data_IF_278106700934
#
_entry.id   IF_278106700934
#
_cell.length_a   1.000
_cell.length_b   1.000
_cell.length_c   1.000
_cell.angle_alpha   90.00
_cell.angle_beta   90.00
_cell.angle_gamma   90.00
#
_symmetry.space_group_name_H-M   'P 1'
#
loop_
_entity.id
_entity.type
_entity.pdbx_description
1 polymer ?
#
# COMPACT_ATOMS: atom_id res chain seq x y z
N UNK A 1 -69.46 -0.96 -29.90
CA UNK A 1 -67.66 -1.08 -30.07
C UNK A 1 -67.63 0.83 -30.28
N UNK A 2 -67.32 1.53 -29.32
CA UNK A 2 -66.63 2.71 -29.97
C UNK A 2 -65.42 2.64 -30.96
N UNK A 3 -65.64 3.50 -31.66
CA UNK A 3 -64.57 4.14 -32.48
C UNK A 3 -63.44 4.61 -31.71
N UNK A 4 -62.03 4.17 -31.39
CA UNK A 4 -61.18 5.27 -31.25
C UNK A 4 -61.35 6.36 -31.72
N UNK A 5 -61.77 7.41 -30.70
CA UNK A 5 -62.55 8.79 -30.82
C UNK A 5 -61.22 10.07 -31.58
N UNK A 6 -61.88 10.17 -32.66
CA UNK A 6 -60.26 11.14 -33.31
C UNK A 6 -59.90 12.47 -32.34
N UNK A 7 -58.60 11.74 -31.15
CA UNK A 7 -58.11 12.56 -30.54
C UNK A 7 -56.82 13.81 -31.42
N UNK A 8 -58.21 15.05 -32.18
CA UNK A 8 -57.48 16.15 -32.48
C UNK A 8 -56.31 16.53 -32.80
N UNK A 9 -55.11 15.98 -33.65
CA UNK A 9 -53.72 16.52 -33.30
C UNK A 9 -52.87 16.38 -31.78
N UNK A 10 -52.43 15.21 -31.98
CA UNK A 10 -51.40 14.56 -30.98
C UNK A 10 -51.76 14.27 -29.63
N UNK A 11 -52.95 14.34 -29.29
CA UNK A 11 -53.41 13.60 -27.60
C UNK A 11 -53.14 12.27 -27.83
N UNK A 12 -52.30 11.68 -27.67
CA UNK A 12 -52.16 10.09 -27.81
C UNK A 12 -52.29 9.27 -26.47
N UNK A 13 -53.21 8.35 -26.06
CA UNK A 13 -52.90 7.76 -25.20
C UNK A 13 -51.61 7.52 -24.08
N UNK A 14 -51.51 7.68 -22.79
CA UNK A 14 -49.80 7.92 -22.16
C UNK A 14 -49.67 6.20 -22.44
N UNK A 15 -48.34 6.17 -22.56
CA UNK A 15 -47.75 5.48 -22.44
C UNK A 15 -46.54 4.71 -21.60
N UNK A 16 -46.38 4.83 -20.29
CA UNK A 16 -44.97 4.84 -19.65
C UNK A 16 -44.10 3.86 -20.56
N UNK A 17 -42.87 4.88 -20.55
CA UNK A 17 -41.60 3.94 -20.52
C UNK A 17 -41.08 3.15 -19.36
N UNK A 18 -40.13 2.84 -19.61
CA UNK A 18 -39.10 1.93 -18.31
C UNK A 18 -38.52 3.35 -17.41
N UNK A 19 -37.85 4.21 -18.36
CA UNK A 19 -37.94 5.53 -17.95
C UNK A 19 -38.85 6.22 -16.85
N UNK A 20 -40.16 5.92 -17.45
CA UNK A 20 -40.98 6.94 -15.77
C UNK A 20 -41.43 5.50 -15.32
N UNK A 21 -40.87 4.45 -15.21
CA UNK A 21 -41.28 3.72 -14.02
C UNK A 21 -39.87 2.92 -13.08
N UNK A 22 -38.77 3.24 -13.45
CA UNK A 22 -37.42 2.57 -12.91
C UNK A 22 -37.54 3.14 -11.67
N UNK A 23 -38.05 3.81 -10.69
CA UNK A 23 -38.36 4.64 -9.40
C UNK A 23 -39.54 3.90 -8.92
N UNK A 24 -40.71 3.43 -9.22
CA UNK A 24 -41.85 3.47 -8.71
C UNK A 24 -41.11 1.95 -7.73
N UNK A 25 -41.81 1.96 -6.34
CA UNK A 25 -41.05 1.02 -5.43
C UNK A 25 -42.29 -0.06 -5.88
N UNK A 26 -42.07 -1.38 -5.32
CA UNK A 26 -42.39 -2.58 -5.41
C UNK A 26 -43.96 -2.62 -5.21
N UNK A 27 -45.02 -2.67 -5.22
CA UNK A 27 -46.50 -2.78 -4.60
C UNK A 27 -46.91 -1.23 -4.68
N UNK A 28 -45.72 -0.54 -4.92
CA UNK A 28 -46.51 1.18 -5.44
C UNK A 28 -47.28 1.41 -7.13
N UNK A 29 -48.21 2.47 -6.77
CA UNK A 29 -49.04 2.73 -8.09
C UNK A 29 -47.95 3.87 -8.52
N UNK A 30 -48.22 3.86 -9.76
CA UNK A 30 -47.67 5.22 -10.62
C UNK A 30 -48.93 5.76 -11.51
N UNK A 31 -49.60 7.29 -10.94
CA UNK A 31 -50.60 7.40 -11.93
C UNK A 31 -50.42 8.50 -13.30
N UNK A 32 -50.65 7.70 -14.42
CA UNK A 32 -50.53 8.45 -15.65
C UNK A 32 -50.31 9.73 -16.09
N UNK A 33 -49.65 10.44 -16.10
CA UNK A 33 -49.61 12.31 -15.96
C UNK A 33 -50.90 12.51 -17.66
N UNK A 34 -51.36 12.13 -18.55
CA UNK A 34 -52.47 12.55 -19.22
C UNK A 34 -52.87 10.83 -19.85
N UNK A 35 -53.76 11.19 -20.48
CA UNK A 35 -54.98 10.06 -21.02
C UNK A 35 -56.20 9.64 -20.03
N UNK A 36 -57.08 9.07 -20.29
CA UNK A 36 -58.75 9.35 -19.97
C UNK A 36 -58.80 8.32 -20.00
N UNK A 37 -60.01 7.65 -19.47
CA UNK A 37 -60.87 6.37 -19.53
C UNK A 37 -61.99 6.71 -19.01
N UNK A 38 -63.09 5.63 -19.32
CA UNK A 38 -63.99 5.95 -18.56
C UNK A 38 -64.13 5.60 -17.25
N UNK A 39 -65.46 6.39 -16.71
CA UNK A 39 -64.73 6.77 -14.85
C UNK A 39 -65.65 4.58 -14.36
N UNK A 40 -66.50 4.36 -15.13
CA UNK A 40 -66.71 3.19 -14.78
C UNK A 40 -66.03 1.65 -15.25
N UNK A 41 -64.76 2.09 -16.06
CA UNK A 41 -64.11 0.53 -16.50
C UNK A 41 -63.28 0.27 -15.02
N UNK A 42 -63.87 -1.19 -14.18
CA UNK A 42 -63.59 -1.76 -13.41
C UNK A 42 -63.11 -2.79 -14.09
N UNK A 43 -61.73 -2.70 -15.03
CA UNK A 43 -61.61 -3.65 -15.75
C UNK A 43 -60.56 -4.83 -14.66
N UNK A 44 -60.67 -5.81 -14.78
CA UNK A 44 -60.19 -7.03 -15.18
C UNK A 44 -59.31 -7.35 -16.20
N UNK A 45 -59.42 -6.29 -17.15
CA UNK A 45 -58.83 -6.68 -18.77
C UNK A 45 -58.36 -5.59 -19.21
N UNK A 46 -57.11 -5.90 -18.69
CA UNK A 46 -55.76 -5.90 -19.36
C UNK A 46 -55.30 -4.91 -20.55
N UNK A 47 -56.19 -6.30 -21.88
CA UNK A 47 -56.27 -6.21 -22.84
C UNK A 47 -57.07 -5.16 -23.56
N UNK A 48 -58.08 -4.71 -23.10
CA UNK A 48 -58.97 -3.35 -23.14
C UNK A 48 -58.27 -1.81 -23.37
N UNK A 49 -57.39 -2.31 -22.41
CA UNK A 49 -56.69 -0.95 -21.67
C UNK A 49 -55.88 -0.91 -22.80
N UNK A 50 -55.03 -1.44 -23.07
CA UNK A 50 -53.89 -1.77 -24.27
C UNK A 50 -54.83 -1.45 -25.91
N UNK A 51 -55.40 -2.13 -25.94
CA UNK A 51 -55.98 -1.72 -27.47
C UNK A 51 -56.51 -0.25 -27.67
N UNK A 52 -56.82 0.81 -26.40
CA UNK A 52 -57.24 1.82 -26.51
C UNK A 52 -56.07 2.37 -25.91
N UNK A 53 -55.11 2.41 -25.91
CA UNK A 53 -53.78 2.79 -26.53
C UNK A 53 -53.11 3.28 -24.87
N UNK A 54 -53.53 2.72 -23.48
CA UNK A 54 -52.50 3.04 -22.46
C UNK A 54 -51.79 1.99 -22.47
N UNK A 55 -50.62 1.98 -22.26
CA UNK A 55 -49.46 1.47 -22.50
C UNK A 55 -48.45 1.35 -21.12
N UNK A 56 -47.56 0.58 -21.13
CA UNK A 56 -46.58 0.23 -20.24
C UNK A 56 -45.73 -1.24 -20.56
N UNK A 57 -44.37 -1.08 -19.87
CA UNK A 57 -43.60 -2.36 -20.74
C UNK A 57 -43.87 -3.53 -20.22
N UNK A 58 -44.36 -4.33 -21.42
CA UNK A 58 -44.60 -5.74 -21.59
C UNK A 58 -43.23 -6.71 -20.96
N UNK A 59 -42.56 -6.64 -20.19
CA UNK A 59 -41.29 -6.92 -19.40
C UNK A 59 -41.82 -7.77 -18.41
N UNK A 60 -43.32 -7.70 -17.57
CA UNK A 60 -43.67 -8.47 -16.67
C UNK A 60 -43.01 -7.81 -15.11
N UNK A 61 -42.81 -6.72 -15.15
CA UNK A 61 -42.76 -5.73 -13.63
C UNK A 61 -43.80 -5.34 -13.54
N UNK A 62 -44.81 -5.30 -14.28
CA UNK A 62 -46.04 -3.99 -13.78
C UNK A 62 -47.25 -4.64 -14.53
N UNK A 63 -47.99 -4.36 -13.31
CA UNK A 63 -50.09 -4.38 -14.34
C UNK A 63 -50.60 -3.47 -13.60
N UNK A 64 -51.91 -3.39 -13.90
CA UNK A 64 -52.80 -2.90 -14.09
C UNK A 64 -53.30 -2.09 -12.67
N UNK A 65 -52.98 -0.91 -12.17
CA UNK A 65 -53.20 -0.53 -10.84
C UNK A 65 -54.55 0.02 -10.66
N UNK A 66 -55.43 0.21 -11.29
CA UNK A 66 -56.54 0.56 -11.23
C UNK A 66 -56.90 1.98 -11.16
N UNK A 67 -57.77 2.63 -11.28
CA UNK A 67 -58.28 4.01 -11.40
C UNK A 67 -57.47 4.92 -10.05
N UNK A 68 -57.53 6.35 -10.94
CA UNK A 68 -56.91 7.44 -10.21
C UNK A 68 -57.64 8.38 -10.75
N UNK A 69 -56.77 9.99 -10.56
CA UNK A 69 -57.63 11.13 -10.15
C UNK A 69 -58.99 11.44 -11.63
N UNK A 70 -59.78 12.11 -11.43
CA UNK A 70 -60.48 12.73 -12.18
C UNK A 70 -60.02 13.14 -13.23
N UNK A 71 -60.25 12.94 -14.51
CA UNK A 71 -59.78 13.79 -16.27
C UNK A 71 -61.17 13.94 -16.51
N UNK A 72 -61.08 14.94 -17.39
CA UNK A 72 -62.35 15.30 -18.38
C UNK A 72 -61.71 14.37 -20.02
N UNK A 73 -62.46 13.56 -19.95
CA UNK A 73 -62.61 12.53 -21.33
C UNK A 73 -62.97 13.60 -22.54
N UNK A 74 -62.44 13.00 -24.01
CA UNK A 74 -63.34 13.52 -24.97
C UNK A 74 -64.45 12.41 -25.40
N UNK A 75 -65.55 13.19 -25.54
CA UNK A 75 -66.53 12.29 -25.82
C UNK A 75 -66.43 11.55 -27.59
N UNK A 76 -66.64 10.26 -26.95
CA UNK A 76 -65.92 9.07 -28.53
C UNK A 76 -64.94 8.35 -28.06
N UNK A 77 -63.65 9.25 -27.58
CA UNK A 77 -62.22 9.11 -27.39
C UNK A 77 -61.64 9.01 -25.99
N UNK A 78 -61.83 7.47 -26.47
CA UNK A 78 -60.99 6.42 -25.50
C UNK A 78 -59.15 6.98 -25.07
N UNK A 79 -58.81 7.71 -23.72
CA UNK A 79 -57.38 7.75 -23.58
C UNK A 79 -57.18 8.87 -24.07
N UNK A 80 -58.18 10.11 -24.44
CA UNK A 80 -58.05 11.22 -24.99
C UNK A 80 -58.71 12.43 -23.71
N UNK A 81 -57.82 12.74 -22.93
CA UNK A 81 -58.08 14.05 -22.50
C UNK A 81 -58.04 15.50 -23.07
N UNK A 82 -59.37 15.77 -22.92
CA UNK A 82 -59.88 17.14 -23.31
C UNK A 82 -60.58 18.36 -22.56
N UNK A 83 -59.76 19.56 -22.42
CA UNK A 83 -60.20 20.49 -22.04
C UNK A 83 -61.51 21.41 -22.78
N UNK A 84 -62.22 20.83 -23.62
CA UNK A 84 -63.17 21.80 -23.97
C UNK A 84 -65.13 21.51 -23.39
N UNK A 85 -65.67 21.97 -23.59
CA UNK A 85 -67.02 21.98 -23.04
C UNK A 85 -67.80 20.64 -23.44
N UNK A 86 -67.46 19.61 -24.76
CA UNK A 86 -67.65 18.07 -24.84
C UNK A 86 -66.87 17.34 -24.19
N UNK A 87 -67.36 16.63 -23.05
CA UNK A 87 -66.55 16.08 -22.35
C UNK A 87 -67.32 15.21 -21.36
N UNK A 88 -66.77 13.75 -21.72
CA UNK A 88 -67.79 13.27 -20.16
C UNK A 88 -66.36 12.85 -18.98
N UNK A 89 -67.07 12.40 -17.95
CA UNK A 89 -66.72 12.32 -16.71
C UNK A 89 -65.41 11.03 -16.71
N UNK A 90 -63.90 11.25 -16.81
CA UNK A 90 -62.79 9.66 -16.76
C UNK A 90 -62.61 9.73 -15.58
N UNK A 91 -61.33 9.00 -16.09
CA UNK A 91 -60.49 8.27 -14.69
C UNK A 91 -59.29 8.20 -15.36
N UNK A 92 -58.28 8.54 -14.97
CA UNK A 92 -56.98 8.12 -15.61
C UNK A 92 -56.02 6.40 -14.59
N UNK A 93 -55.59 6.47 -15.78
CA UNK A 93 -55.03 5.07 -15.37
C UNK A 93 -54.60 4.82 -14.33
N UNK A 94 -54.10 4.05 -13.24
CA UNK A 94 -52.73 3.66 -12.63
C UNK A 94 -51.83 2.76 -13.20
N UNK A 95 -50.57 2.60 -12.56
CA UNK A 95 -50.01 1.14 -12.95
C UNK A 95 -49.08 0.45 -11.58
N UNK A 96 -49.20 -0.45 -11.39
CA UNK A 96 -48.34 -1.10 -10.34
C UNK A 96 -47.42 -1.80 -10.38
N UNK A 97 -45.96 -1.73 -10.01
CA UNK A 97 -45.63 -2.38 -9.93
C UNK A 97 -45.35 -3.67 -8.85
N UNK A 98 -45.44 -5.02 -9.77
CA UNK A 98 -45.21 -6.06 -9.16
C UNK A 98 -43.99 -6.69 -8.83
N UNK A 99 -42.83 -6.60 -9.38
CA UNK A 99 -41.40 -7.04 -9.15
C UNK A 99 -40.41 -5.79 -10.06
N UNK A 100 -39.36 -6.44 -9.66
CA UNK A 100 -37.71 -6.18 -10.34
C UNK A 100 -37.65 -7.35 -10.86
N UNK A 101 -37.09 -7.32 -12.37
CA UNK A 101 -36.56 -8.48 -12.97
C UNK A 101 -35.17 -8.24 -13.55
N UNK A 102 -34.82 -7.19 -13.30
CA UNK A 102 -33.23 -7.28 -13.60
C UNK A 102 -32.48 -7.80 -12.51
N UNK A 103 -30.89 -8.49 -13.25
CA UNK A 103 -30.67 -9.11 -12.49
C UNK A 103 -29.64 -8.72 -11.34
N UNK A 104 -29.68 -9.06 -10.17
CA UNK A 104 -28.96 -8.43 -9.16
C UNK A 104 -27.63 -8.10 -9.32
N UNK A 105 -26.82 -9.08 -9.98
CA UNK A 105 -25.61 -9.22 -10.00
C UNK A 105 -25.18 -7.86 -11.50
N UNK A 106 -26.04 -8.00 -12.03
CA UNK A 106 -25.90 -6.56 -13.12
C UNK A 106 -26.16 -5.59 -12.86
N UNK A 107 -26.88 -4.85 -11.80
CA UNK A 107 -27.47 -3.78 -10.98
C UNK A 107 -26.70 -3.19 -10.44
N UNK A 108 -25.96 -4.73 -9.55
CA UNK A 108 -24.91 -3.94 -8.69
C UNK A 108 -24.05 -3.38 -9.45
N UNK A 109 -22.81 -4.37 -10.02
CA UNK A 109 -21.85 -3.80 -11.07
C UNK A 109 -21.99 -2.72 -11.77
N UNK A 110 -23.23 -2.20 -12.68
CA UNK A 110 -23.86 -1.23 -13.37
C UNK A 110 -23.85 0.03 -12.26
N UNK A 111 -23.76 -0.17 -11.22
CA UNK A 111 -23.93 0.77 -10.13
C UNK A 111 -22.71 1.33 -9.60
N UNK A 112 -21.30 -0.09 -9.71
CA UNK A 112 -20.14 0.15 -8.69
C UNK A 112 -19.69 1.63 -8.26
N UNK A 113 -20.13 2.39 -9.57
CA UNK A 113 -19.04 3.57 -9.20
C UNK A 113 -19.84 4.93 -8.45
N UNK A 114 -21.02 4.53 -8.91
CA UNK A 114 -22.07 5.62 -7.79
C UNK A 114 -23.62 5.03 -8.01
N UNK A 115 -24.06 5.55 -6.85
CA UNK A 115 -25.98 5.18 -6.16
C UNK A 115 -26.51 5.56 -7.71
N UNK A 116 -27.55 4.94 -8.18
CA UNK A 116 -28.39 5.17 -9.36
C UNK A 116 -27.83 5.65 -10.90
N UNK A 117 -26.24 5.22 -10.90
CA UNK A 117 -25.96 5.21 -12.03
C UNK A 117 -26.68 4.32 -13.28
N UNK A 118 -26.88 3.63 -12.95
CA UNK A 118 -27.83 2.85 -13.89
C UNK A 118 -28.95 2.26 -13.08
N UNK A 119 -30.39 2.43 -13.53
CA UNK A 119 -31.31 2.11 -13.35
C UNK A 119 -32.15 0.83 -14.21
N UNK A 120 -31.82 1.19 -14.90
CA UNK A 120 -32.39 -0.38 -16.01
C UNK A 120 -31.18 -1.11 -16.28
N UNK A 121 -31.51 -2.48 -16.68
CA UNK A 121 -30.38 -3.64 -17.41
C UNK A 121 -31.06 -4.43 -18.48
N UNK A 122 -30.68 -4.04 -19.61
CA UNK A 122 -31.73 -4.29 -20.60
C UNK A 122 -33.14 -4.08 -20.78
N UNK A 123 -34.46 -4.67 -20.65
CA UNK A 123 -35.77 -4.17 -20.73
C UNK A 123 -36.30 -4.48 -19.35
N UNK A 124 -35.37 -4.55 -17.90
CA UNK A 124 -35.77 -4.68 -16.49
C UNK A 124 -35.49 -3.63 -15.57
N UNK A 125 -36.04 -2.97 -14.79
CA UNK A 125 -35.65 -2.11 -13.70
C UNK A 125 -34.90 -2.81 -12.70
N UNK A 126 -33.62 -1.88 -12.48
CA UNK A 126 -32.91 -2.35 -11.16
C UNK A 126 -33.84 -2.87 -10.04
N UNK A 127 -34.11 -3.24 -8.82
CA UNK A 127 -33.69 -3.40 -7.74
C UNK A 127 -33.21 -1.91 -6.82
N UNK A 128 -33.59 -0.69 -6.32
CA UNK A 128 -33.29 0.30 -5.92
C UNK A 128 -32.09 -0.02 -4.80
N UNK A 129 -32.02 -1.54 -3.86
CA UNK A 129 -31.14 -2.19 -3.31
C UNK A 129 -29.72 -2.22 -3.81
N UNK A 130 -30.39 -2.67 -5.25
CA UNK A 130 -28.75 -3.07 -6.18
C UNK A 130 -28.06 -2.28 -6.78
N UNK A 131 -28.31 -1.06 -6.63
CA UNK A 131 -28.21 0.34 -7.37
C UNK A 131 -27.25 1.49 -6.61
N UNK A 132 -27.21 0.40 -4.97
CA UNK A 132 -26.21 1.06 -4.00
C UNK A 132 -24.86 0.57 -4.02
N UNK A 133 -24.15 0.90 -4.19
CA UNK A 133 -22.63 0.78 -3.83
C UNK A 133 -22.35 0.24 -2.78
N UNK A 134 -22.88 1.30 -1.68
CA UNK A 134 -22.49 0.43 -0.38
C UNK A 134 -23.19 -0.55 -0.06
N UNK A 135 -23.87 -1.12 -0.71
CA UNK A 135 -24.82 -2.67 -0.33
C UNK A 135 -24.12 -3.82 -0.24
N UNK A 136 -24.13 -4.83 1.12
CA UNK A 136 -23.42 -5.40 1.91
C UNK A 136 -23.56 -7.02 0.64
N UNK A 137 -24.44 -6.80 -0.02
CA UNK A 137 -25.04 -8.25 -0.93
C UNK A 137 -24.04 -7.82 -2.18
N UNK A 138 -24.34 -6.54 -2.76
CA UNK A 138 -23.72 -5.79 -3.88
C UNK A 138 -21.81 -6.43 -3.84
N UNK A 139 -21.25 -6.30 -2.21
CA UNK A 139 -20.27 -6.79 -1.75
C UNK A 139 -19.28 -7.57 -2.19
N UNK A 140 -20.50 -8.75 -2.39
CA UNK A 140 -20.30 -10.02 -2.72
C UNK A 140 -19.74 -9.63 -4.19
N UNK A 141 -20.67 -9.34 -5.14
CA UNK A 141 -20.60 -9.53 -6.54
C UNK A 141 -19.33 -8.74 -7.04
N UNK A 142 -18.80 -7.20 -6.15
CA UNK A 142 -17.84 -6.98 -6.40
C UNK A 142 -16.96 -7.77 -6.29
N UNK A 143 -16.61 -8.30 -4.52
CA UNK A 143 -15.56 -9.43 -4.69
C UNK A 143 -15.30 -10.15 -5.81
N UNK A 144 -16.07 -11.01 -6.34
CA UNK A 144 -15.75 -12.11 -7.18
C UNK A 144 -15.53 -11.41 -8.80
N UNK A 145 -16.32 -10.34 -8.63
CA UNK A 145 -15.75 -9.71 -10.46
C UNK A 145 -14.38 -9.10 -9.99
N UNK A 146 -14.21 -8.20 -9.22
CA UNK A 146 -12.93 -7.93 -9.42
C UNK A 146 -11.48 -9.07 -8.69
N UNK A 147 -12.00 -10.12 -8.10
CA UNK A 147 -10.54 -11.25 -7.86
C UNK A 147 -9.99 -11.56 -9.43
N UNK A 148 -10.93 -11.95 -10.37
CA UNK A 148 -10.49 -11.95 -11.71
C UNK A 148 -9.69 -11.20 -11.82
N UNK A 149 -8.70 -11.92 -12.67
CA UNK A 149 -7.13 -11.82 -12.67
C UNK A 149 -6.39 -10.31 -12.74
N UNK A 150 -7.62 -9.37 -13.95
CA UNK A 150 -7.04 -8.45 -14.32
C UNK A 150 -8.01 -7.46 -13.94
N UNK A 151 -9.45 -7.63 -13.53
CA UNK A 151 -10.17 -6.70 -13.22
C UNK A 151 -9.95 -5.73 -11.67
N UNK A 152 -9.12 -6.17 -10.54
CA UNK A 152 -8.88 -5.41 -9.67
C UNK A 152 -8.04 -3.84 -9.53
N UNK A 153 -7.40 -3.61 -10.70
CA UNK A 153 -7.13 -2.37 -11.38
C UNK A 153 -7.45 -1.83 -12.04
N UNK A 154 -8.95 -2.22 -12.26
CA UNK A 154 -9.59 -1.28 -13.52
C UNK A 154 -10.77 -0.03 -12.39
N UNK A 155 -10.56 0.74 -13.07
CA UNK A 155 -11.87 2.20 -12.82
C UNK A 155 -12.69 1.93 -11.64
N UNK A 156 -13.57 0.79 -11.91
CA UNK A 156 -14.51 0.18 -11.41
C UNK A 156 -14.46 -0.81 -9.81
N UNK A 157 -13.17 -1.03 -9.90
CA UNK A 157 -13.30 -1.54 -8.71
C UNK A 157 -12.01 -0.60 -7.89
N UNK A 158 -11.13 0.26 -8.36
CA UNK A 158 -10.87 1.25 -8.02
C UNK A 158 -11.64 2.03 -6.79
N UNK A 159 -13.40 2.44 -7.71
CA UNK A 159 -13.90 3.54 -6.96
C UNK A 159 -14.74 2.81 -5.46
N UNK A 160 -14.27 0.89 -5.91
CA UNK A 160 -14.70 0.01 -3.86
C UNK A 160 -13.83 0.76 -2.99
N UNK A 161 -12.73 1.87 -3.13
CA UNK A 161 -11.83 2.24 -2.21
C UNK A 161 -12.79 3.04 -0.97
N UNK A 162 -13.82 3.82 -1.77
CA UNK A 162 -14.48 4.91 -1.11
C UNK A 162 -16.08 4.58 -1.06
N UNK A 163 -16.66 3.28 -1.37
CA UNK A 163 -17.62 3.50 -1.26
C UNK A 163 -17.54 2.10 -0.61
N UNK A 164 -16.90 1.14 -0.70
CA UNK A 164 -16.72 -0.30 0.39
C UNK A 164 -15.58 -0.54 0.62
N UNK A 165 -14.47 -0.19 1.46
CA UNK A 165 -13.09 0.27 1.31
C UNK A 165 -12.37 -1.26 1.60
N UNK A 166 -13.69 -2.26 3.20
CA UNK A 166 -12.87 -3.07 3.74
C UNK A 166 -12.70 -4.11 2.86
N UNK A 167 -13.85 -4.71 1.86
CA UNK A 167 -13.59 -5.50 0.40
C UNK A 167 -12.58 -5.35 -0.06
N UNK A 168 -12.78 -3.66 -0.31
CA UNK A 168 -11.40 -3.35 -1.14
C UNK A 168 -9.64 -3.43 -0.63
N UNK A 169 -9.67 -3.38 0.72
CA UNK A 169 -8.25 -3.81 1.16
C UNK A 169 -8.30 -5.33 1.59
N UNK A 170 -9.40 -6.15 1.49
CA UNK A 170 -9.01 -7.67 1.45
C UNK A 170 -8.43 -8.11 -0.11
N UNK A 171 -9.34 -7.41 -0.80
CA UNK A 171 -8.93 -7.77 -2.33
C UNK A 171 -7.96 -7.09 -2.41
N UNK A 172 -7.22 -6.22 -2.40
CA UNK A 172 -6.06 -5.29 -2.31
C UNK A 172 -4.82 -6.69 -1.82
N UNK A 173 -5.26 -6.47 -0.35
CA UNK A 173 -4.04 -7.45 0.22
C UNK A 173 -3.55 -8.61 -0.43
N UNK A 174 -4.80 -9.71 -0.99
CA UNK A 174 -4.54 -10.82 -1.33
C UNK A 174 -3.88 -11.07 -2.60
N UNK A 175 -4.20 -10.06 -3.74
CA UNK A 175 -3.24 -9.45 -4.79
C UNK A 175 -1.99 -8.81 -4.63
N UNK A 176 -1.62 -7.82 -3.73
CA UNK A 176 -0.42 -7.36 -3.66
C UNK A 176 0.48 -7.98 -2.59
N UNK A 177 -0.24 -9.09 -1.79
CA UNK A 177 1.34 -10.11 -1.33
C UNK A 177 1.69 -11.06 -1.97
N UNK A 178 0.79 -10.90 -3.88
CA UNK A 178 2.09 -12.31 -4.46
C UNK A 178 3.39 -11.96 -5.13
N UNK A 179 4.01 -13.00 -5.20
CA UNK A 179 5.51 -12.81 -6.17
C UNK A 179 5.09 -11.73 -7.26
N UNK A 180 3.98 -12.15 -8.14
CA UNK A 180 4.03 -11.59 -9.18
C UNK A 180 3.70 -10.17 -9.26
N UNK A 181 2.58 -9.66 -7.82
CA UNK A 181 2.46 -8.20 -8.16
C UNK A 181 2.34 -7.27 -6.87
N UNK A 182 3.65 -7.75 -5.96
CA UNK A 182 3.82 -7.21 -4.53
C UNK A 182 4.74 -5.81 -5.06
N UNK A 183 5.42 -6.22 -6.49
CA UNK A 183 6.27 -4.26 -7.04
C UNK A 183 5.79 -3.93 -7.77
N UNK A 184 4.52 -4.09 -8.29
CA UNK A 184 3.26 -3.78 -8.78
C UNK A 184 3.31 -1.78 -8.48
N UNK A 185 3.31 -1.00 -9.28
CA UNK A 185 3.27 0.42 -9.05
C UNK A 185 1.24 0.57 -8.31
N UNK A 186 0.54 -0.06 -8.76
CA UNK A 186 -0.64 0.29 -7.87
C UNK A 186 -0.55 -0.43 -6.32
N UNK A 187 -0.13 -1.59 -6.29
CA UNK A 187 0.15 -2.32 -5.23
C UNK A 187 1.20 -1.22 -4.30
N UNK A 188 2.17 -0.89 -4.62
CA UNK A 188 3.10 0.39 -4.11
C UNK A 188 2.50 1.11 -3.40
N UNK A 189 1.65 1.87 -4.25
CA UNK A 189 0.73 3.24 -4.15
C UNK A 189 -0.74 2.65 -2.68
N UNK A 190 -1.02 1.88 -3.03
CA UNK A 190 -1.70 1.24 -2.32
C UNK A 190 -1.31 0.98 -0.06
N UNK A 191 -0.23 0.22 -0.30
CA UNK A 191 1.18 -0.22 0.69
C UNK A 191 1.60 1.16 1.11
N UNK A 192 1.35 2.18 0.65
CA UNK A 192 1.38 4.22 1.65
C UNK A 192 0.54 4.15 1.97
N UNK A 193 -0.99 3.74 1.70
CA UNK A 193 -1.92 4.48 1.92
C UNK A 193 -2.35 3.60 2.93
N UNK A 194 -2.26 1.98 2.82
CA UNK A 194 -2.82 1.20 3.95
C UNK A 194 -2.58 0.72 4.96
N UNK A 195 -0.89 1.11 5.09
CA UNK A 195 0.59 0.96 5.64
C UNK A 195 0.87 0.22 5.35
N UNK A 196 1.83 0.00 6.50
CA UNK A 196 3.36 -1.07 6.09
C UNK A 196 2.95 -2.44 6.53
N UNK A 197 2.45 -2.58 7.65
CA UNK A 197 1.53 -3.75 8.00
C UNK A 197 0.95 -4.74 6.95
N UNK A 198 -0.05 -4.14 6.35
CA UNK A 198 -0.86 -4.70 5.30
C UNK A 198 0.15 -5.16 3.81
N UNK A 199 1.28 -5.22 4.04
CA UNK A 199 2.19 -5.45 2.55
C UNK A 199 3.37 -6.32 3.22
N UNK A 200 2.88 -7.32 3.04
CA UNK A 200 3.57 -8.45 4.08
C UNK A 200 4.64 -8.70 3.47
N UNK A 201 4.46 -9.49 1.70
CA UNK A 201 5.44 -9.55 0.50
C UNK A 201 6.50 -8.65 0.35
N UNK A 202 6.08 -7.71 0.18
CA UNK A 202 7.04 -6.21 0.07
C UNK A 202 7.68 -5.83 1.16
N UNK A 203 7.72 -6.08 2.34
CA UNK A 203 8.36 -5.67 3.44
C UNK A 203 9.08 -6.68 3.85
N UNK A 204 8.75 -8.12 3.50
CA UNK A 204 9.54 -9.52 4.00
C UNK A 204 10.82 -9.30 2.62
N UNK A 205 10.66 -8.64 1.80
CA UNK A 205 11.50 -8.53 0.39
C UNK A 205 12.35 -7.77 0.68
N UNK A 206 12.12 -6.10 1.28
CA UNK A 206 13.15 -5.11 1.54
C UNK A 206 13.69 -5.81 2.80
N UNK A 207 12.93 -5.89 4.08
CA UNK A 207 13.97 -6.28 5.13
C UNK A 207 14.96 -7.79 4.50
N UNK A 208 14.53 -8.68 3.68
CA UNK A 208 15.76 -9.42 3.38
C UNK A 208 16.79 -9.03 2.23
N UNK A 209 16.49 -8.05 1.60
CA UNK A 209 17.49 -7.17 0.63
C UNK A 209 18.25 -5.95 1.83
N UNK A 210 17.42 -5.42 2.70
CA UNK A 210 18.36 -5.13 3.79
C UNK A 210 19.57 -5.84 4.84
N UNK A 211 18.87 -7.17 4.83
CA UNK A 211 19.78 -7.78 5.90
C UNK A 211 21.00 -8.71 5.11
N UNK A 212 20.86 -8.39 3.75
CA UNK A 212 21.48 -9.44 2.90
C UNK A 212 21.00 -10.89 2.59
N UNK A 213 19.58 -11.08 3.22
CA UNK A 213 19.62 -12.77 3.24
C UNK A 213 18.91 -13.08 1.71
N UNK A 214 19.44 -14.11 1.34
CA UNK A 214 19.49 -14.42 -0.25
C UNK A 214 18.15 -15.36 -0.47
N UNK A 215 17.68 -15.96 -0.93
CA UNK A 215 16.38 -17.34 -1.49
C UNK A 215 17.26 -18.58 -1.37
N UNK A 216 17.07 -19.30 -0.30
CA UNK A 216 15.47 -19.28 -0.02
C UNK A 216 15.07 -18.95 1.38
N UNK A 217 16.18 -18.75 1.89
CA UNK A 217 16.38 -18.33 3.71
C UNK A 217 15.65 -17.10 3.13
N UNK A 218 15.00 -16.12 2.54
CA UNK A 218 14.22 -15.09 2.67
C UNK A 218 13.07 -15.04 3.31
N UNK A 219 12.98 -15.64 4.58
CA UNK A 219 11.35 -15.57 5.53
C UNK A 219 11.45 -14.94 6.80
N UNK A 220 10.34 -14.51 7.11
CA UNK A 220 10.01 -13.27 7.85
C UNK A 220 10.80 -14.08 9.49
N UNK A 221 10.82 -15.28 9.74
CA UNK A 221 11.80 -15.86 11.05
C UNK A 221 12.99 -15.20 10.87
N UNK A 222 13.93 -15.99 9.64
CA UNK A 222 14.94 -15.39 9.60
C UNK A 222 15.46 -14.07 9.49
N UNK A 223 14.46 -13.37 8.98
CA UNK A 223 14.43 -11.68 9.59
C UNK A 223 14.58 -11.26 10.93
N UNK A 224 13.46 -11.79 12.14
CA UNK A 224 13.79 -11.63 13.30
C UNK A 224 15.04 -12.28 13.76
N UNK A 225 15.66 -13.55 13.21
CA UNK A 225 16.39 -13.97 13.82
C UNK A 225 17.85 -13.51 13.80
N UNK A 226 18.05 -12.80 12.55
CA UNK A 226 18.96 -11.56 12.42
C UNK A 226 18.76 -10.47 13.79
N UNK A 227 17.50 -9.93 13.13
CA UNK A 227 17.26 -8.64 14.09
C UNK A 227 17.79 -8.45 15.12
N UNK A 228 17.27 -10.08 15.88
CA UNK A 228 17.61 -10.58 17.00
C UNK A 228 19.19 -10.73 17.18
N UNK A 229 19.97 -11.19 16.69
CA UNK A 229 21.45 -11.42 16.54
C UNK A 229 21.90 -10.35 16.66
N UNK A 230 21.53 -8.82 15.67
CA UNK A 230 22.20 -7.61 15.95
C UNK A 230 21.72 -6.87 16.70
N UNK A 231 21.23 -7.16 17.69
CA UNK A 231 20.35 -6.67 18.96
C UNK A 231 20.94 -6.98 20.53
N UNK A 232 21.48 -8.67 20.00
CA UNK A 232 22.44 -9.20 21.45
C UNK A 232 23.65 -8.62 20.91
N UNK A 233 24.46 -8.45 19.59
CA UNK A 233 25.77 -8.26 19.14
C UNK A 233 25.97 -6.78 19.29
N UNK A 234 24.79 -5.89 19.89
CA UNK A 234 25.02 -3.80 19.45
C UNK A 234 25.83 -3.85 18.10
N UNK A 235 24.89 -4.19 17.16
CA UNK A 235 25.48 -3.54 16.01
C UNK A 235 24.44 -2.61 15.46
N UNK A 236 25.23 -1.64 14.91
CA UNK A 236 24.24 -0.27 14.10
C UNK A 236 23.36 -0.55 13.19
N UNK A 237 22.42 -0.09 12.97
CA UNK A 237 21.45 0.08 11.64
C UNK A 237 21.56 -0.49 10.41
N UNK A 238 21.40 -1.19 9.68
CA UNK A 238 21.61 -1.65 8.41
C UNK A 238 21.81 -0.54 7.01
N UNK A 239 22.65 0.41 7.30
CA UNK A 239 22.71 1.30 6.23
C UNK A 239 23.56 0.46 5.17
N UNK A 240 23.50 0.46 4.01
CA UNK A 240 24.28 -0.07 3.23
C UNK A 240 25.59 1.18 3.22
N UNK A 241 27.12 0.47 3.43
CA UNK A 241 28.10 1.11 3.87
C UNK A 241 28.43 1.13 5.37
N UNK A 242 27.65 0.69 6.60
CA UNK A 242 27.73 0.52 7.81
C UNK A 242 29.26 -0.42 8.65
N UNK A 243 30.31 0.12 8.16
CA UNK A 243 31.71 -0.55 8.95
C UNK A 243 31.80 -2.31 8.25
N UNK A 244 32.74 -2.64 8.87
CA UNK A 244 33.08 -4.17 8.74
C UNK A 244 31.76 -5.12 9.86
N UNK A 245 30.52 -4.22 10.76
CA UNK A 245 30.05 -5.59 11.79
C UNK A 245 28.27 -4.55 11.09
N UNK A 246 28.50 -4.60 9.76
CA UNK A 246 26.94 -4.32 9.61
C UNK A 246 25.75 -5.09 9.95
N UNK A 247 24.72 -4.31 10.65
CA UNK A 247 23.58 -5.74 11.03
C UNK A 247 23.13 -6.17 9.65
N UNK A 248 23.80 -7.27 9.03
CA UNK A 248 23.00 -8.09 8.05
C UNK A 248 24.17 -9.52 8.45
N UNK A 249 23.64 -10.52 7.78
CA UNK A 249 23.98 -12.10 7.66
C UNK A 249 25.11 -11.70 7.30
N UNK A 250 26.24 -11.01 6.48
CA UNK A 250 27.69 -10.98 6.59
C UNK A 250 28.02 -10.99 7.83
N UNK A 251 27.66 -9.28 8.48
CA UNK A 251 28.38 -8.63 9.20
C UNK A 251 28.27 -9.51 10.70
N UNK A 252 26.65 -10.41 10.69
CA UNK A 252 27.00 -11.18 12.11
C UNK A 252 28.09 -12.08 11.89
N UNK A 253 28.04 -12.96 10.88
CA UNK A 253 29.18 -13.60 10.21
C UNK A 253 30.35 -13.56 10.76
N UNK A 254 31.07 -12.16 9.70
CA UNK A 254 32.30 -11.61 10.54
C UNK A 254 32.55 -11.40 12.01
N UNK A 255 31.88 -11.08 12.88
CA UNK A 255 31.53 -10.52 14.42
C UNK A 255 31.88 -11.93 15.25
N UNK A 256 31.15 -13.09 15.16
CA UNK A 256 30.98 -14.41 15.44
C UNK A 256 32.19 -15.12 15.03
N UNK A 257 32.82 -14.68 14.00
CA UNK A 257 34.55 -15.26 13.76
C UNK A 257 35.34 -14.74 14.57
N UNK A 258 35.26 -13.09 14.41
CA UNK A 258 36.18 -12.45 15.24
C UNK A 258 35.91 -12.89 16.84
N UNK A 259 35.23 -13.09 17.53
CA UNK A 259 34.71 -13.85 18.61
C UNK A 259 35.64 -15.01 19.02
N UNK A 260 35.20 -15.68 17.96
CA UNK A 260 36.09 -17.22 18.02
C UNK A 260 37.37 -17.28 18.14
N UNK A 261 38.22 -16.22 17.15
CA UNK A 261 39.21 -15.99 16.75
C UNK A 261 39.92 -15.55 18.11
N UNK A 262 39.03 -14.62 18.65
CA UNK A 262 39.81 -14.16 20.11
C UNK A 262 39.61 -14.85 21.66
N UNK A 263 38.55 -16.09 21.22
CA UNK A 263 38.10 -16.95 22.28
C UNK A 263 37.27 -16.23 23.57
N UNK A 264 36.46 -15.11 22.83
CA UNK A 264 35.24 -14.26 23.15
C UNK A 264 33.97 -15.40 23.16
N UNK A 265 33.44 -15.65 24.14
CA UNK A 265 32.01 -16.96 24.01
C UNK A 265 30.71 -16.04 23.43
N UNK A 266 30.21 -16.71 22.78
CA UNK A 266 29.15 -16.54 21.79
C UNK A 266 27.83 -15.59 22.33
N UNK A 267 27.81 -15.66 23.42
CA UNK A 267 26.79 -15.06 24.79
C UNK A 267 27.20 -13.92 24.78
N UNK A 268 29.00 -13.27 25.23
CA UNK A 268 28.96 -12.10 25.62
C UNK A 268 29.84 -11.44 24.13
N UNK A 269 29.51 -12.46 23.08
CA UNK A 269 30.10 -11.70 21.94
C UNK A 269 29.53 -10.25 21.32
N UNK A 270 30.43 -9.21 21.42
CA UNK A 270 29.54 -7.81 20.86
C UNK A 270 30.76 -7.28 19.97
N UNK A 271 30.10 -5.95 19.45
CA UNK A 271 31.42 -5.48 18.34
C UNK A 271 32.28 -4.61 19.76
N UNK A 272 31.64 -4.38 20.46
CA UNK A 272 33.32 -3.88 21.51
C UNK A 272 33.77 -4.98 21.93
N UNK A 273 33.12 -5.91 22.67
CA UNK A 273 33.98 -6.89 23.05
C UNK A 273 35.20 -7.50 22.38
N UNK A 274 34.90 -7.24 20.68
CA UNK A 274 35.87 -7.70 20.19
C UNK A 274 36.91 -6.48 20.33
N UNK A 275 36.72 -5.37 19.68
CA UNK A 275 37.23 -4.05 19.87
C UNK A 275 38.33 -3.91 20.77
N UNK A 276 37.93 -4.04 22.17
CA UNK A 276 38.56 -4.46 23.63
C UNK A 276 39.78 -5.04 23.22
N UNK A 277 39.28 -6.50 23.12
CA UNK A 277 40.45 -7.40 22.85
C UNK A 277 41.17 -7.38 21.61
N UNK A 278 40.98 -6.60 20.37
CA UNK A 278 42.38 -6.62 19.84
C UNK A 278 43.13 -5.30 20.35
N UNK A 279 42.37 -4.20 20.86
CA UNK A 279 43.07 -3.19 21.43
C UNK A 279 44.18 -3.90 23.15
N UNK A 280 43.69 -4.86 23.61
CA UNK A 280 44.64 -5.93 24.57
C UNK A 280 45.89 -6.75 23.56
N UNK A 281 45.49 -7.02 22.80
CA UNK A 281 46.70 -7.98 22.26
C UNK A 281 47.63 -6.82 21.30
N UNK A 282 46.94 -5.60 20.67
CA UNK A 282 47.79 -4.51 20.21
C UNK A 282 48.70 -4.27 21.48
N UNK A 283 48.07 -3.99 22.66
CA UNK A 283 48.76 -3.33 23.93
C UNK A 283 49.70 -4.14 24.31
N UNK A 284 49.42 -5.45 23.81
CA UNK A 284 50.51 -6.56 24.42
C UNK A 284 51.95 -6.83 23.36
N UNK A 285 51.41 -6.75 22.60
CA UNK A 285 52.24 -6.46 21.36
C UNK A 285 53.19 -5.36 21.25
N UNK A 286 52.85 -4.26 21.57
CA UNK A 286 53.56 -2.94 21.95
C UNK A 286 54.33 -3.28 22.90
N UNK A 287 54.17 -4.18 24.16
CA UNK A 287 54.98 -4.21 25.38
C UNK A 287 55.91 -4.67 25.25
N UNK A 288 55.17 -6.19 24.44
CA UNK A 288 56.84 -7.13 24.29
C UNK A 288 57.78 -6.42 23.28
N UNK A 289 57.48 -5.96 21.93
CA UNK A 289 58.45 -5.40 21.18
C UNK A 289 58.95 -4.40 22.20
N UNK A 290 58.59 -3.63 22.79
CA UNK A 290 59.47 -2.71 24.01
C UNK A 290 60.39 -3.40 24.92
N UNK A 291 59.90 -4.38 25.04
CA UNK A 291 60.82 -5.41 25.80
C UNK A 291 61.84 -6.13 25.29
N UNK A 292 61.76 -6.52 23.87
CA UNK A 292 62.70 -7.34 23.20
C UNK A 292 63.88 -5.54 23.20
N UNK A 293 63.47 -4.07 22.89
CA UNK A 293 64.18 -3.83 22.33
C UNK A 293 64.97 -3.30 23.64
N UNK A 294 64.26 -2.89 25.10
CA UNK A 294 64.96 -3.17 26.65
C UNK A 294 66.04 -3.71 26.35
N UNK A 295 66.38 -5.04 26.33
CA UNK A 295 67.16 -6.23 26.31
C UNK A 295 68.14 -6.41 25.32
N UNK A 296 67.77 -5.36 23.97
CA UNK A 296 68.72 -5.53 23.19
C UNK A 296 69.50 -4.34 23.86
N UNK A 297 69.32 -3.41 24.35
CA UNK A 297 70.19 -1.86 24.51
C UNK A 297 70.50 -2.71 26.17
N UNK A 298 69.99 -3.41 27.23
CA UNK A 298 70.84 -4.30 28.11
C UNK A 298 71.92 -4.82 28.19
N UNK A 299 71.84 -5.87 27.03
CA UNK A 299 72.86 -6.58 26.15
C UNK A 299 74.22 -5.68 25.81
N UNK A 300 73.93 -4.69 25.03
CA UNK A 300 74.40 -3.48 24.02
C UNK A 300 75.38 -3.23 25.35
N UNK A 301 74.86 -2.16 26.26
CA UNK A 301 75.71 -1.89 27.56
C UNK A 301 76.69 -2.85 28.25
N UNK A 302 75.94 -4.11 28.93
CA UNK A 302 76.98 -4.97 28.89
C UNK A 302 78.14 -5.70 28.12
N UNK A 303 78.22 -5.52 27.10
CA UNK A 303 79.26 -5.84 26.42
C UNK A 303 79.93 -4.26 26.44
N UNK A 304 79.60 -3.52 26.26
CA UNK A 304 80.19 -2.21 26.00
C UNK A 304 81.02 -2.22 27.36
N UNK A 305 80.48 -2.50 28.71
CA UNK A 305 80.98 -2.81 29.87
C UNK A 305 82.09 -3.24 30.14
N UNK A 306 81.85 -4.58 29.49
CA UNK A 306 82.99 -6.06 29.29
C UNK A 306 84.03 -5.80 28.50
N UNK A 307 84.07 -4.50 27.52
CA UNK A 307 85.00 -3.97 26.64
C UNK A 307 85.80 -3.09 27.85
N UNK A 308 85.05 -2.07 28.26
CA UNK A 308 85.77 -0.90 29.75
C UNK A 308 86.61 -1.78 30.47
N UNK A 309 86.61 -3.24 30.64
CA UNK A 309 87.16 -3.99 31.76
C UNK A 309 88.13 -4.72 31.76
N UNK A 310 87.87 -4.73 30.37
CA UNK A 310 89.50 -5.51 30.06
C UNK A 310 90.83 -5.35 29.36
N UNK A 311 91.83 -5.72 30.49
CA UNK A 311 93.43 -5.30 30.72
C UNK A 311 94.07 -5.15 29.71
N UNK A 312 95.26 -3.64 29.33
CA UNK A 312 96.06 -3.25 29.92
C UNK A 312 96.32 -2.20 29.09
N UNK A 313 97.43 -1.68 30.43
CA UNK A 313 98.25 -0.02 30.12
C UNK A 313 98.21 1.17 29.46
N UNK A 314 98.43 2.06 29.21
CA UNK A 314 98.36 3.80 29.67
C UNK A 314 99.30 4.21 28.72
N UNK A 315 98.95 5.23 28.08
CA UNK A 315 98.75 6.52 29.00
C UNK A 315 97.95 7.55 28.29
N UNK A 316 97.73 8.31 29.01
CA UNK A 316 96.82 9.41 29.33
C UNK A 316 97.81 10.98 28.26
N UNK A 317 96.94 12.30 27.82
CA UNK A 317 95.72 12.84 27.65
C UNK A 317 95.46 14.18 26.16
N UNK A 318 94.55 14.83 25.96
CA UNK A 318 94.34 15.74 25.86
C UNK A 318 93.09 16.19 24.65
N UNK A 319 92.19 17.07 24.75
CA UNK A 319 90.86 17.03 25.73
C UNK A 319 89.77 17.19 24.70
N UNK A 320 88.40 18.02 24.77
CA UNK A 320 87.29 19.19 23.99
C UNK A 320 86.64 17.72 23.23
N UNK A 321 85.63 17.22 23.08
CA UNK A 321 84.25 18.45 23.20
C UNK A 321 83.32 17.44 23.96
N UNK A 322 82.37 17.89 24.74
CA UNK A 322 81.07 17.48 25.28
C UNK A 322 79.85 17.97 24.45
N UNK A 323 79.06 17.37 24.06
CA UNK A 323 78.01 18.14 22.90
C UNK A 323 77.08 16.72 23.51
N UNK A 324 76.01 17.12 23.87
CA UNK A 324 74.32 16.85 24.78
C UNK A 324 73.44 15.76 23.25
N UNK A 325 73.84 14.89 23.46
CA UNK A 325 72.97 13.54 22.84
C UNK A 325 71.43 13.73 23.35
N UNK A 326 70.96 14.53 24.25
CA UNK A 326 69.63 14.77 25.27
C UNK A 326 68.94 15.42 24.06
N UNK A 327 69.44 16.58 23.53
CA UNK A 327 68.32 17.76 23.14
C UNK A 327 67.83 17.11 21.44
N UNK A 328 68.80 16.01 20.87
CA UNK A 328 67.97 15.78 19.57
C UNK A 328 67.09 14.77 19.56
N UNK A 329 67.65 13.94 20.43
CA UNK A 329 66.43 12.65 20.85
C UNK A 329 65.04 13.54 21.29
N UNK A 330 65.36 14.42 22.04
CA UNK A 330 63.39 15.02 22.44
C UNK A 330 63.25 15.92 21.39
N UNK A 331 64.15 16.25 21.21
CA UNK A 331 63.39 16.91 19.68
C UNK A 331 62.62 15.83 18.04
N UNK A 332 63.46 14.95 18.21
CA UNK A 332 62.83 13.70 17.21
C UNK A 332 61.66 13.12 17.83
N UNK A 333 61.28 13.06 19.27
CA UNK A 333 60.13 12.33 19.52
C UNK A 333 58.90 13.65 19.68
N UNK A 334 58.98 14.87 19.54
CA UNK A 334 58.06 15.95 19.74
C UNK A 334 58.25 15.93 17.90
N UNK A 335 58.80 16.50 17.06
CA UNK A 335 58.55 16.05 15.66
C UNK A 335 57.37 14.63 15.05
N UNK A 336 57.68 13.24 15.64
CA UNK A 336 57.27 12.19 15.80
C UNK A 336 55.57 12.16 16.33
N UNK A 337 55.44 13.13 16.93
CA UNK A 337 54.38 13.45 18.08
C UNK A 337 53.13 14.61 17.36
N UNK A 338 54.26 15.24 16.18
CA UNK A 338 53.69 16.37 15.49
C UNK A 338 53.01 16.05 13.94
N UNK A 339 53.89 14.75 13.97
CA UNK A 339 53.09 13.89 12.68
C UNK A 339 52.14 13.37 12.66
N UNK A 340 52.03 12.56 13.91
CA UNK A 340 50.82 11.95 14.34
C UNK A 340 50.05 12.16 14.66
N UNK A 341 50.14 13.52 15.22
CA UNK A 341 48.61 14.57 15.25
C UNK A 341 47.95 15.39 14.01
N UNK A 342 48.79 15.75 12.97
CA UNK A 342 48.46 16.15 11.49
C UNK A 342 47.80 14.81 10.80
N UNK A 343 48.01 13.56 11.11
CA UNK A 343 47.36 12.28 10.49
C UNK A 343 45.70 12.44 10.66
N UNK A 344 45.07 13.35 11.84
CA UNK A 344 43.57 13.46 12.22
C UNK A 344 43.08 14.20 11.71
N UNK A 345 43.79 15.90 10.81
CA UNK A 345 42.69 16.61 10.76
C UNK A 345 42.58 17.34 9.22
N UNK A 346 43.63 15.92 8.49
CA UNK A 346 42.96 15.98 6.66
C UNK A 346 41.47 15.37 6.96
N UNK A 347 41.14 14.69 7.66
CA UNK A 347 39.35 14.15 7.48
C UNK A 347 38.17 14.66 7.88
N UNK A 348 38.75 16.28 8.44
CA UNK A 348 37.22 17.28 8.75
C UNK A 348 37.00 18.55 8.17
N UNK A 349 37.65 18.63 7.36
CA UNK A 349 37.65 20.14 6.20
C UNK A 349 38.08 19.61 4.70
N UNK A 350 36.70 18.57 4.14
CA UNK A 350 36.19 18.43 2.87
C UNK A 350 34.63 18.25 2.64
N UNK A 351 34.05 18.45 3.66
CA UNK A 351 32.23 18.70 3.62
C UNK A 351 32.01 20.22 4.00
N UNK A 352 32.06 21.28 2.93
CA UNK A 352 31.84 22.45 3.70
C UNK A 352 32.27 24.17 3.00
N UNK A 353 31.72 24.09 1.60
CA UNK A 353 31.72 25.47 1.23
C UNK A 353 31.33 24.70 -0.97
N UNK A 354 30.23 24.92 -1.14
CA UNK A 354 29.31 25.04 -2.14
C UNK A 354 28.72 26.77 -1.80
N UNK A 355 28.87 27.64 -2.21
CA UNK A 355 28.27 29.04 -1.88
C UNK A 355 27.37 29.57 -3.33
N UNK A 356 25.95 29.41 -2.83
CA UNK A 356 25.33 30.67 -3.66
C UNK A 356 26.00 31.01 -5.08
N UNK A 357 25.32 31.03 -6.38
CA UNK A 357 24.40 31.75 -7.50
C UNK A 357 23.25 31.71 -7.00
#
# INVERSE_FOLDING_TARGET
MGQPGNCDNGIRPYKFSLDDLKDVAKGSDKQMEKGCGYGDFDVTNEGNLRENGFGWPENGEFEYGGRGDNCNMCDGGYGCECNQTNHVPGKRGKVRRRQYKADPKDCCLANMESKDKTKTIGDYTCDPTYRNPGNTECGNYYSDYCKESNNLFNPNCQALKNKNSDVYNILMTEKCNTEEHYKNNKCLAWCKEAGSNSCTMLNTTNSCEEYQITEPECTLQKINEVQAKCLSYKLTESKIGAGTYACTLNGIKTLEDKCKEYNIDLGSCSQTAVEDELNRVFQAEQNDITRQQMAEQFNTAQTSLNEVLGIEKKPKPKPEDSEDYTMYIIIAIILIFLFMSFSGIVGVLLIGGEESE
#
